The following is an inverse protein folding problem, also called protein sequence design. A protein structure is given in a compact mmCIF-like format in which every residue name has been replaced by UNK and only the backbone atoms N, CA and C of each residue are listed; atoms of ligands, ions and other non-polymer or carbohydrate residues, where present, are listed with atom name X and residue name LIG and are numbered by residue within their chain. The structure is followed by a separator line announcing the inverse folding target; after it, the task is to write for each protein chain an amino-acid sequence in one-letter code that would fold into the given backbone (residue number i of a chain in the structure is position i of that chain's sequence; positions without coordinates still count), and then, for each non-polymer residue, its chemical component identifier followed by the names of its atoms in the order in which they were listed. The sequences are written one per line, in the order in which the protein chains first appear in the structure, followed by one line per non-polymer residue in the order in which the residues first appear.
data_IF_299058270134
#
_entry.id   IF_299058270134
#
_cell.length_a   1.000
_cell.length_b   1.000
_cell.length_c   1.000
_cell.angle_alpha   90.00
_cell.angle_beta   90.00
_cell.angle_gamma   90.00
#
_symmetry.space_group_name_H-M   'P 1'
#
loop_
_entity.id
_entity.type
_entity.pdbx_description
1 polymer ?
#
# COMPACT_ATOMS: atom_id res chain seq x y z
N UNK A 1 -8.15 -26.90 33.05
CA UNK A 1 -8.89 -26.12 32.14
C UNK A 1 -7.88 -24.79 31.57
N UNK A 2 -8.30 -23.87 32.67
CA UNK A 2 -7.53 -22.55 32.36
C UNK A 2 -6.32 -22.61 31.80
N UNK A 3 -5.21 -24.01 32.05
CA UNK A 3 -3.65 -23.90 31.41
C UNK A 3 -3.87 -24.35 30.03
N UNK A 4 -5.12 -25.17 29.33
CA UNK A 4 -4.77 -25.65 28.64
C UNK A 4 -5.50 -24.35 27.57
N UNK A 5 -6.64 -23.95 27.71
CA UNK A 5 -7.08 -22.82 27.07
C UNK A 5 -6.29 -21.49 26.91
N UNK A 6 -5.47 -21.33 27.77
CA UNK A 6 -4.47 -20.25 27.89
C UNK A 6 -2.93 -20.43 27.78
N UNK A 7 -2.57 -21.96 26.87
CA UNK A 7 -1.58 -22.27 26.34
C UNK A 7 -1.28 -21.14 24.86
N UNK A 8 0.04 -20.97 24.62
CA UNK A 8 0.22 -19.93 23.26
C UNK A 8 0.12 -20.28 22.46
N UNK A 9 0.09 -21.72 22.37
CA UNK A 9 -0.87 -22.29 21.09
C UNK A 9 -2.21 -22.65 20.64
N UNK A 10 -2.96 -22.37 21.94
CA UNK A 10 -4.01 -22.20 21.54
C UNK A 10 -4.68 -20.83 21.89
N UNK A 11 -3.96 -19.70 22.33
CA UNK A 11 -3.74 -18.80 21.73
C UNK A 11 -4.01 -18.47 20.44
N UNK A 12 -2.84 -18.88 19.74
CA UNK A 12 -2.21 -18.61 18.78
C UNK A 12 -3.52 -19.27 17.37
N UNK A 13 -4.18 -20.02 17.04
CA UNK A 13 -5.03 -21.15 16.86
C UNK A 13 -6.27 -20.43 16.72
N UNK A 14 -6.62 -19.85 18.12
CA UNK A 14 -7.72 -19.39 18.30
C UNK A 14 -7.94 -18.21 17.47
N UNK A 15 -7.02 -17.55 17.55
CA UNK A 15 -7.05 -15.77 17.03
C UNK A 15 -6.84 -16.04 15.75
N UNK A 16 -6.20 -17.37 14.85
CA UNK A 16 -6.19 -17.42 13.62
C UNK A 16 -7.81 -17.92 13.26
N UNK A 17 -8.68 -18.72 13.42
CA UNK A 17 -10.29 -18.78 14.07
C UNK A 17 -10.94 -17.69 13.85
N UNK A 18 -10.31 -16.98 14.49
CA UNK A 18 -11.31 -15.95 14.84
C UNK A 18 -10.83 -14.55 13.37
N UNK A 19 -9.50 -14.45 12.99
CA UNK A 19 -9.60 -13.94 11.70
C UNK A 19 -10.09 -14.21 10.64
N UNK A 20 -10.07 -15.56 10.59
CA UNK A 20 -11.06 -16.59 9.47
C UNK A 20 -12.28 -16.11 9.56
N UNK A 21 -13.36 -16.38 10.84
CA UNK A 21 -14.30 -16.61 10.85
C UNK A 21 -15.29 -15.22 11.46
N UNK A 22 -14.48 -14.28 11.50
CA UNK A 22 -14.94 -12.66 11.63
C UNK A 22 -15.43 -12.27 10.49
N UNK A 23 -14.66 -12.15 9.40
CA UNK A 23 -15.59 -11.49 8.04
C UNK A 23 -16.79 -12.54 7.60
N UNK A 24 -16.88 -13.34 8.06
CA UNK A 24 -18.23 -14.42 7.69
C UNK A 24 -19.17 -13.79 8.77
N UNK A 25 -19.38 -13.62 9.98
CA UNK A 25 -19.63 -13.32 11.10
C UNK A 25 -19.96 -11.95 10.69
N UNK A 26 -19.62 -11.22 10.54
CA UNK A 26 -19.59 -10.03 10.09
C UNK A 26 -20.57 -9.62 8.67
N UNK A 27 -20.58 -10.57 7.61
CA UNK A 27 -21.17 -10.45 6.66
C UNK A 27 -22.61 -10.98 6.96
N UNK A 28 -22.72 -12.06 7.52
CA UNK A 28 -23.87 -13.09 7.62
C UNK A 28 -24.79 -11.61 8.96
N UNK A 29 -24.46 -11.02 9.45
CA UNK A 29 -24.89 -10.49 11.10
C UNK A 29 -25.27 -9.04 10.72
N UNK A 30 -24.54 -8.45 9.18
CA UNK A 30 -25.03 -6.48 8.70
C UNK A 30 -24.11 -6.48 9.87
N UNK A 31 -22.86 -6.71 10.64
CA UNK A 31 -22.58 -5.81 11.70
C UNK A 31 -21.63 -5.08 10.10
N UNK A 32 -20.77 -5.18 9.59
CA UNK A 32 -20.58 -3.93 8.54
C UNK A 32 -21.33 -2.72 8.61
N UNK A 33 -22.21 -2.41 8.33
CA UNK A 33 -23.09 -1.25 8.13
C UNK A 33 -23.28 -0.98 9.72
N UNK A 34 -23.03 -1.46 11.09
CA UNK A 34 -23.25 -0.97 12.48
C UNK A 34 -22.00 -0.22 12.57
N UNK A 35 -20.75 -1.27 12.02
CA UNK A 35 -19.17 -0.28 12.26
C UNK A 35 -19.02 0.29 11.61
N UNK A 36 -19.45 1.21 10.04
CA UNK A 36 -19.65 2.05 9.47
C UNK A 36 -20.85 2.83 10.37
N UNK A 37 -22.20 3.11 10.50
CA UNK A 37 -22.48 4.36 11.40
C UNK A 37 -21.62 4.72 12.97
N UNK A 38 -20.86 3.70 13.68
CA UNK A 38 -20.33 3.88 14.43
C UNK A 38 -19.07 4.63 14.23
N UNK A 39 -18.37 4.42 13.05
CA UNK A 39 -17.68 5.08 12.70
C UNK A 39 -18.01 6.81 11.74
N UNK A 40 -18.93 6.48 11.17
CA UNK A 40 -19.28 7.91 11.28
C UNK A 40 -19.98 8.53 12.61
N UNK A 41 -20.04 8.14 13.57
CA UNK A 41 -20.83 8.94 14.19
C UNK A 41 -20.04 10.11 14.70
N UNK A 42 -20.26 11.12 15.45
CA UNK A 42 -20.35 12.08 15.42
C UNK A 42 -20.48 12.84 17.15
N UNK A 43 -20.18 13.98 17.22
CA UNK A 43 -20.85 14.36 18.27
C UNK A 43 -20.30 16.05 18.33
N UNK A 44 -21.37 17.31 18.62
CA UNK A 44 -20.58 18.31 18.59
C UNK A 44 -20.44 19.23 19.90
N UNK A 45 -19.05 20.36 19.34
CA UNK A 45 -18.65 20.63 20.65
C UNK A 45 -18.14 21.97 19.76
N UNK A 46 -18.90 22.89 20.29
CA UNK A 46 -18.95 24.86 19.71
C UNK A 46 -19.52 25.05 18.65
N UNK A 47 -20.26 23.90 17.92
CA UNK A 47 -20.29 24.12 16.57
C UNK A 47 -19.81 23.39 15.53
N UNK A 48 -19.10 22.50 16.32
CA UNK A 48 -17.45 21.39 15.58
C UNK A 48 -17.98 20.12 15.35
N UNK A 49 -17.85 19.54 14.49
CA UNK A 49 -18.72 18.22 14.39
C UNK A 49 -17.64 17.26 15.17
N UNK A 50 -17.25 16.65 16.07
CA UNK A 50 -15.81 15.70 16.37
C UNK A 50 -16.40 14.52 16.09
N UNK A 51 -15.53 12.97 15.27
CA UNK A 51 -15.75 12.36 15.10
C UNK A 51 -15.85 11.53 16.31
N UNK A 52 -16.25 10.37 16.53
CA UNK A 52 -15.64 9.61 18.20
C UNK A 52 -14.73 8.74 17.90
N UNK A 53 -14.70 7.96 16.91
CA UNK A 53 -13.43 6.48 16.59
C UNK A 53 -12.36 7.54 16.79
N UNK A 54 -11.57 8.76 15.81
CA UNK A 54 -10.46 9.49 16.30
C UNK A 54 -10.18 9.58 17.80
N UNK A 55 -10.91 10.35 17.89
CA UNK A 55 -11.18 10.63 19.55
C UNK A 55 -10.87 9.31 20.53
N UNK A 56 -11.64 8.17 20.75
CA UNK A 56 -11.46 7.45 21.46
C UNK A 56 -10.07 6.34 21.06
N UNK A 57 -9.57 6.94 19.89
CA UNK A 57 -8.17 6.12 19.29
C UNK A 57 -7.18 7.25 20.05
N UNK A 58 -7.46 8.54 20.17
CA UNK A 58 -6.46 9.50 20.32
C UNK A 58 -6.65 8.98 21.90
N UNK A 59 -7.41 8.93 22.48
CA UNK A 59 -7.80 8.57 24.09
C UNK A 59 -6.34 7.59 24.85
N UNK A 60 -6.54 6.46 23.87
CA UNK A 60 -6.01 5.27 23.61
C UNK A 60 -4.55 5.45 23.34
N UNK A 61 -4.49 6.09 22.35
CA UNK A 61 -2.70 6.48 21.99
C UNK A 61 -2.48 7.01 23.14
N UNK A 62 -2.91 8.13 23.81
CA UNK A 62 -2.06 8.93 24.85
C UNK A 62 -2.20 7.87 26.45
N UNK A 63 -2.77 7.03 26.40
CA UNK A 63 -3.15 6.24 27.04
C UNK A 63 -2.21 5.41 27.40
N UNK A 64 -1.69 4.92 26.14
CA UNK A 64 -0.43 3.53 26.29
C UNK A 64 0.67 4.60 26.12
N UNK A 65 1.14 5.73 25.94
CA UNK A 65 1.82 6.59 26.11
C UNK A 65 2.35 6.86 27.11
N UNK A 66 1.27 7.54 28.17
CA UNK A 66 1.34 7.44 29.31
C UNK A 66 2.16 6.46 30.32
N UNK A 67 1.31 5.29 30.17
CA UNK A 67 1.56 4.05 30.52
C UNK A 67 2.88 3.28 30.10
N UNK A 68 3.44 3.89 28.82
CA UNK A 68 4.82 3.43 28.69
C UNK A 68 6.01 4.65 28.80
N UNK A 69 5.43 6.01 29.18
CA UNK A 69 6.56 6.94 29.02
C UNK A 69 7.81 6.99 30.15
N UNK A 70 7.81 6.29 30.96
CA UNK A 70 9.27 5.74 31.33
C UNK A 70 10.14 4.37 30.70
N UNK A 71 9.40 4.03 30.20
CA UNK A 71 10.11 2.78 29.24
C UNK A 71 10.37 3.47 27.56
N UNK A 72 9.55 4.58 27.14
CA UNK A 72 10.33 5.71 25.57
C UNK A 72 11.69 6.21 25.68
N UNK A 73 12.65 5.58 24.74
CA UNK A 73 13.93 6.06 24.97
C UNK A 73 13.73 6.78 23.23
N UNK A 74 14.76 7.35 22.87
CA UNK A 74 14.69 8.00 21.41
C UNK A 74 15.05 6.74 20.34
N UNK A 75 15.08 5.36 20.43
CA UNK A 75 15.21 4.32 19.33
C UNK A 75 13.48 3.87 19.48
N UNK A 76 13.01 3.67 20.32
CA UNK A 76 11.87 3.33 20.19
C UNK A 76 11.05 4.29 19.69
N UNK A 77 11.17 5.78 20.34
CA UNK A 77 10.22 6.70 19.53
C UNK A 77 10.36 6.99 18.38
N UNK A 78 11.72 6.81 17.42
CA UNK A 78 12.08 6.81 16.47
C UNK A 78 11.12 5.60 15.23
N UNK A 79 11.19 4.39 16.03
CA UNK A 79 10.62 2.67 15.87
C UNK A 79 9.24 3.40 15.46
N UNK A 80 8.83 4.21 16.69
CA UNK A 80 7.06 4.46 16.66
C UNK A 80 6.72 5.30 14.92
N UNK A 81 7.81 6.31 15.12
CA UNK A 81 7.27 7.09 14.30
C UNK A 81 7.45 6.49 12.65
N UNK A 82 8.25 5.75 12.79
CA UNK A 82 8.78 5.26 11.39
C UNK A 82 7.18 4.29 11.05
N UNK A 83 6.78 2.94 12.15
CA UNK A 83 5.55 2.58 11.59
C UNK A 83 4.48 3.60 11.16
N UNK A 84 4.10 4.63 12.10
CA UNK A 84 3.52 5.59 11.22
C UNK A 84 3.48 5.82 10.31
N UNK A 85 4.54 6.40 9.86
CA UNK A 85 4.67 6.59 8.63
C UNK A 85 4.70 5.23 7.35
N UNK A 86 5.24 4.43 8.18
CA UNK A 86 4.61 3.29 7.15
C UNK A 86 3.42 2.40 6.96
N UNK A 87 2.27 2.68 7.98
CA UNK A 87 0.86 2.58 8.10
C UNK A 87 0.81 4.42 6.74
N UNK A 88 0.56 4.98 7.45
CA UNK A 88 0.42 6.29 6.16
C UNK A 88 0.80 6.13 4.84
N UNK A 89 1.68 5.47 4.71
CA UNK A 89 2.25 5.16 3.12
C UNK A 89 1.09 4.31 2.59
N UNK A 90 1.07 3.08 3.17
CA UNK A 90 0.34 1.99 2.95
C UNK A 90 -1.02 2.36 2.95
N UNK A 91 -1.70 3.21 3.57
CA UNK A 91 -2.95 3.78 3.38
C UNK A 91 -2.73 4.46 2.15
N UNK A 92 -2.09 5.43 2.19
CA UNK A 92 -2.12 6.66 0.62
C UNK A 92 -1.84 5.44 -0.70
N UNK A 93 -1.37 4.48 -0.11
CA UNK A 93 -0.93 3.18 -1.70
C UNK A 93 -2.77 3.04 -2.01
N UNK A 94 -3.52 2.37 -1.03
CA UNK A 94 -4.39 1.35 -0.58
C UNK A 94 -5.36 2.01 -1.50
N UNK A 95 -5.97 3.54 -0.36
CA UNK A 95 -7.15 3.94 -0.38
C UNK A 95 -7.66 4.87 -1.45
N UNK A 96 -6.27 5.10 -2.54
CA UNK A 96 -6.64 6.24 -3.84
C UNK A 96 -8.42 6.09 -4.18
N UNK A 97 -8.90 5.16 -4.33
CA UNK A 97 -10.23 5.32 -5.05
C UNK A 97 -10.96 5.24 -4.18
N UNK A 98 -10.92 4.81 -3.09
CA UNK A 98 -12.33 4.68 -2.01
C UNK A 98 -12.44 6.04 -1.18
N UNK A 99 -11.15 6.63 -0.69
CA UNK A 99 -11.02 7.17 -0.19
C UNK A 99 -11.77 7.76 1.48
N UNK A 100 -11.07 6.19 1.66
CA UNK A 100 -11.49 5.66 3.22
C UNK A 100 -10.34 6.64 4.59
N UNK A 101 -11.09 7.06 5.17
CA UNK A 101 -10.14 7.83 6.75
C UNK A 101 -9.46 6.49 7.31
N UNK A 102 -8.29 6.99 7.83
CA UNK A 102 -7.54 6.57 8.76
C UNK A 102 -8.09 5.71 9.95
N UNK A 103 -9.21 6.24 10.17
CA UNK A 103 -10.01 5.89 11.29
C UNK A 103 -11.40 5.41 10.74
N UNK A 104 -11.52 4.80 9.79
CA UNK A 104 -12.34 3.43 9.59
C UNK A 104 -11.79 2.32 9.44
N UNK A 105 -12.27 1.99 10.60
CA UNK A 105 -11.98 0.82 11.17
C UNK A 105 -12.14 -0.59 10.54
N UNK A 106 -13.62 -0.81 9.82
CA UNK A 106 -13.44 -1.66 8.85
C UNK A 106 -12.16 -2.21 8.00
N UNK A 107 -11.90 -0.92 7.25
CA UNK A 107 -10.65 -1.02 6.07
C UNK A 107 -9.13 -1.03 7.10
N UNK A 108 -9.12 -0.76 8.11
CA UNK A 108 -8.30 -0.50 8.72
C UNK A 108 -7.89 -2.01 9.70
N UNK A 109 -8.63 -2.59 10.21
CA UNK A 109 -8.66 -3.39 10.90
C UNK A 109 -7.72 -4.18 10.26
N UNK A 110 -7.59 -4.73 9.17
CA UNK A 110 -6.91 -5.61 8.73
C UNK A 110 -5.13 -5.62 9.58
N UNK A 111 -4.43 -3.92 9.24
CA UNK A 111 -3.20 -4.10 10.04
C UNK A 111 -3.11 -4.49 11.37
N UNK A 112 -4.09 -4.04 12.85
CA UNK A 112 -4.10 -3.99 13.53
C UNK A 112 -4.50 -5.31 14.17
N UNK A 113 -5.12 -6.07 13.03
CA UNK A 113 -5.39 -7.84 13.34
C UNK A 113 -3.83 -8.38 13.16
N UNK A 114 -3.59 -8.12 11.87
CA UNK A 114 -2.35 -8.78 11.65
C UNK A 114 -1.14 -8.17 12.41
N UNK A 115 -1.07 -7.05 12.87
CA UNK A 115 0.11 -6.80 14.03
C UNK A 115 -0.19 -7.59 15.31
N UNK A 116 -1.45 -7.87 15.80
CA UNK A 116 -1.68 -8.95 16.79
C UNK A 116 -1.49 -10.29 16.23
N UNK A 117 -1.51 -11.06 15.20
CA UNK A 117 -1.19 -12.02 14.59
C UNK A 117 0.06 -12.35 15.26
N UNK A 118 1.11 -11.47 14.49
CA UNK A 118 2.56 -11.49 14.44
C UNK A 118 3.05 -11.59 15.99
N UNK A 119 2.11 -10.80 17.12
CA UNK A 119 3.19 -10.78 18.27
C UNK A 119 2.53 -12.69 19.00
N UNK A 120 1.30 -12.97 18.45
CA UNK A 120 0.73 -14.09 19.16
C UNK A 120 1.72 -15.24 18.46
N UNK A 121 2.31 -15.23 17.11
CA UNK A 121 3.10 -16.21 16.44
C UNK A 121 4.47 -15.94 16.74
N UNK A 122 4.76 -14.64 17.57
CA UNK A 122 6.25 -14.14 18.12
C UNK A 122 6.63 -14.90 19.30
N UNK A 123 5.28 -14.97 20.32
CA UNK A 123 5.24 -15.62 21.63
C UNK A 123 5.66 -17.00 21.25
N UNK A 124 4.69 -17.57 20.08
CA UNK A 124 4.49 -19.07 20.31
C UNK A 124 5.67 -19.69 19.56
N UNK A 125 6.43 -18.89 18.84
CA UNK A 125 7.82 -19.24 18.04
C UNK A 125 8.68 -19.31 19.05
N UNK A 126 8.90 -18.07 20.11
CA UNK A 126 9.97 -17.91 20.92
C UNK A 126 9.65 -19.10 21.91
N UNK A 127 8.76 -19.62 22.64
CA UNK A 127 8.71 -20.42 23.60
C UNK A 127 9.30 -21.86 23.08
N UNK A 128 9.58 -21.87 21.42
CA UNK A 128 9.86 -23.13 21.16
C UNK A 128 11.35 -22.46 20.59
N UNK A 129 12.84 -21.80 21.16
CA UNK A 129 13.38 -21.43 21.13
C UNK A 129 13.60 -20.86 19.60
N UNK A 130 12.66 -20.48 18.91
CA UNK A 130 12.92 -20.64 16.78
C UNK A 130 13.71 -19.18 16.95
N UNK A 131 14.74 -19.00 16.23
CA UNK A 131 15.64 -18.11 15.73
C UNK A 131 14.97 -16.93 15.03
N UNK A 132 15.00 -15.53 15.69
CA UNK A 132 14.11 -14.30 15.27
C UNK A 132 14.54 -14.42 13.36
N UNK A 133 15.10 -14.81 12.80
CA UNK A 133 15.25 -14.69 11.30
C UNK A 133 13.68 -15.92 10.52
N UNK A 134 13.98 -17.17 11.45
CA UNK A 134 13.18 -17.95 11.41
C UNK A 134 11.44 -18.10 11.63
N UNK A 135 11.31 -17.02 12.72
CA UNK A 135 9.88 -16.24 13.62
C UNK A 135 9.45 -14.87 12.76
N UNK A 136 10.18 -14.45 12.13
CA UNK A 136 9.94 -13.37 11.19
C UNK A 136 9.66 -14.07 9.34
N UNK A 137 10.16 -14.77 8.87
CA UNK A 137 9.56 -15.79 8.10
C UNK A 137 8.63 -16.31 7.78
N UNK A 138 8.24 -17.54 9.10
CA UNK A 138 6.80 -17.64 9.14
C UNK A 138 6.04 -17.26 9.78
N UNK A 139 6.27 -16.23 10.45
CA UNK A 139 4.81 -15.04 10.79
C UNK A 139 4.86 -14.44 9.44
N UNK A 140 5.62 -13.63 8.60
CA UNK A 140 5.41 -13.77 7.13
C UNK A 140 4.75 -14.64 6.47
N UNK A 141 5.33 -15.61 6.00
CA UNK A 141 4.55 -16.92 5.32
C UNK A 141 2.69 -17.23 5.68
N UNK A 142 3.07 -17.23 6.93
CA UNK A 142 1.43 -18.21 7.39
C UNK A 142 0.84 -16.56 7.32
N UNK A 143 1.02 -15.39 7.88
CA UNK A 143 -0.24 -14.29 7.43
C UNK A 143 -0.48 -14.42 5.81
N UNK A 144 0.34 -14.65 4.54
CA UNK A 144 -0.12 -14.32 3.47
C UNK A 144 -0.46 -15.56 3.08
N UNK A 145 -0.43 -16.88 4.24
CA UNK A 145 -1.17 -18.30 3.18
C UNK A 145 -2.51 -17.82 3.68
N UNK A 146 -2.77 -17.54 5.20
CA UNK A 146 -4.13 -16.99 5.63
C UNK A 146 -4.82 -16.45 5.24
N UNK A 147 -4.46 -15.01 4.91
CA UNK A 147 -5.18 -13.84 4.05
C UNK A 147 -5.41 -14.57 2.51
N UNK A 148 -4.27 -15.28 2.12
CA UNK A 148 -4.86 -15.60 0.62
C UNK A 148 -6.16 -16.78 0.70
N UNK A 149 -6.26 -17.46 1.69
CA UNK A 149 -6.89 -17.91 1.89
C UNK A 149 -8.35 -17.56 2.32
N UNK A 150 -8.19 -16.68 3.15
CA UNK A 150 -9.63 -15.91 3.50
C UNK A 150 -10.26 -15.17 2.23
N UNK A 151 -9.19 -14.55 1.30
CA UNK A 151 -10.28 -14.28 0.21
C UNK A 151 -10.48 -15.11 -0.92
N UNK A 152 -9.72 -16.11 -0.58
CA UNK A 152 -10.14 -17.53 -1.43
C UNK A 152 -11.18 -17.94 -1.31
N UNK A 153 -11.77 -17.59 -0.36
CA UNK A 153 -12.98 -18.48 0.51
C UNK A 153 -14.27 -17.92 0.14
N UNK A 154 -13.66 -16.44 0.42
CA UNK A 154 -15.00 -15.29 0.40
C UNK A 154 -15.24 -15.20 -1.06
N UNK A 155 -15.08 -15.45 -2.21
CA UNK A 155 -14.99 -15.62 -3.42
C UNK A 155 -16.03 -17.00 -3.77
N UNK A 156 -15.93 -17.76 -2.65
CA UNK A 156 -17.27 -18.92 -2.69
C UNK A 156 -18.40 -18.80 -2.41
N UNK A 157 -18.34 -17.79 -1.22
CA UNK A 157 -19.87 -17.85 -0.47
C UNK A 157 -20.33 -16.59 -0.91
N UNK A 158 -19.84 -15.67 -1.29
CA UNK A 158 -20.05 -13.85 -1.47
C UNK A 158 -20.05 -13.35 -2.73
N UNK A 159 -21.24 -12.60 -3.20
CA UNK A 159 -20.70 -11.90 -4.45
C UNK A 159 -19.38 -10.83 -4.57
N UNK A 160 -18.44 -11.19 -3.61
CA UNK A 160 -17.52 -9.99 -3.29
C UNK A 160 -16.25 -10.73 -4.33
N UNK A 161 -15.93 -9.53 -4.61
CA UNK A 161 -14.66 -9.42 -5.31
C UNK A 161 -13.35 -9.70 -4.78
N UNK A 162 -12.55 -10.86 -5.16
CA UNK A 162 -11.10 -11.27 -4.55
C UNK A 162 -10.45 -9.69 -4.74
N UNK A 163 -10.09 -9.24 -3.73
CA UNK A 163 -9.03 -8.12 -3.57
C UNK A 163 -7.94 -8.50 -2.91
N UNK A 164 -7.25 -8.29 -3.83
CA UNK A 164 -5.49 -8.56 -3.57
C UNK A 164 -4.85 -6.95 -2.90
N UNK A 165 -5.57 -6.07 -2.64
CA UNK A 165 -5.11 -4.94 -2.02
C UNK A 165 -5.54 -6.05 -0.40
N UNK A 166 -6.21 -6.22 -0.07
CA UNK A 166 -6.86 -6.65 1.28
C UNK A 166 -5.32 -7.74 1.85
N UNK A 167 -5.14 -8.72 0.65
CA UNK A 167 -3.93 -9.45 1.23
C UNK A 167 -2.22 -8.89 1.35
N UNK A 168 -2.83 -7.48 0.61
CA UNK A 168 -1.57 -6.22 0.68
C UNK A 168 -1.47 -5.64 2.04
N UNK A 169 -2.22 -5.09 2.88
CA UNK A 169 -2.82 -4.97 4.41
C UNK A 169 -2.22 -5.93 5.02
N UNK A 170 -3.02 -6.98 4.85
CA UNK A 170 -2.76 -8.04 6.20
C UNK A 170 -1.51 -8.15 6.21
N UNK A 171 -0.43 -8.52 4.72
CA UNK A 171 1.08 -8.51 5.14
C UNK A 171 2.12 -8.14 5.34
N UNK A 172 1.37 -6.51 5.39
CA UNK A 172 1.93 -4.94 5.68
C UNK A 172 1.24 -4.77 7.28
N UNK A 173 0.28 -5.29 8.20
CA UNK A 173 -0.07 -5.31 9.01
C UNK A 173 0.40 -6.40 10.19
N UNK A 174 0.70 -7.20 9.26
CA UNK A 174 1.94 -8.44 9.82
C UNK A 174 3.11 -8.06 10.15
N UNK A 175 4.31 -6.95 9.25
CA UNK A 175 5.56 -6.78 9.33
C UNK A 175 5.16 -5.92 9.86
N UNK A 176 4.59 -4.24 10.15
CA UNK A 176 4.04 -3.76 11.15
C UNK A 176 4.30 -4.45 12.86
N UNK A 177 3.89 -5.45 12.82
CA UNK A 177 3.79 -6.11 14.25
C UNK A 177 5.42 -6.37 14.24
N UNK A 178 5.97 -7.09 13.23
CA UNK A 178 7.15 -7.70 13.68
C UNK A 178 8.06 -6.34 14.17
N UNK A 179 7.71 -5.15 13.12
CA UNK A 179 8.61 -4.53 13.72
C UNK A 179 8.92 -3.84 14.71
N UNK A 180 7.25 -3.47 15.57
CA UNK A 180 7.00 -3.48 16.72
C UNK A 180 7.33 -4.29 17.73
N UNK A 181 7.86 -5.42 17.72
CA UNK A 181 7.93 -6.41 18.40
C UNK A 181 9.80 -6.20 18.69
N UNK A 182 10.30 -6.21 17.31
CA UNK A 182 11.82 -6.54 17.36
C UNK A 182 12.29 -5.16 17.97
N UNK A 183 11.78 -3.81 17.14
CA UNK A 183 12.23 -2.50 17.71
C UNK A 183 11.32 -2.01 18.56
N UNK A 184 10.61 -2.20 19.28
CA UNK A 184 9.65 -1.41 20.37
C UNK A 184 9.70 -2.42 21.82
N UNK A 185 9.31 -3.69 21.53
CA UNK A 185 9.13 -4.65 22.86
C UNK A 185 10.30 -4.98 23.00
N UNK A 186 11.19 -5.44 22.48
CA UNK A 186 12.65 -5.91 22.43
C UNK A 186 13.38 -4.83 22.43
N UNK A 187 13.36 -4.21 21.86
CA UNK A 187 14.51 -2.74 22.09
C UNK A 187 15.88 -2.75 21.50
N UNK A 188 15.23 -3.45 20.14
CA UNK A 188 16.43 -3.39 19.23
C UNK A 188 17.07 -4.47 19.52
N UNK A 189 17.27 -5.32 20.67
CA UNK A 189 18.13 -6.38 20.46
C UNK A 189 18.65 -7.53 19.26
N UNK A 190 17.56 -7.11 18.17
CA UNK A 190 18.13 -8.03 17.14
C UNK A 190 19.15 -7.60 16.13
N UNK A 191 18.96 -6.07 16.53
CA UNK A 191 20.53 -5.11 16.01
C UNK A 191 21.74 -5.35 16.81
N UNK A 192 21.79 -6.12 17.98
CA UNK A 192 23.15 -5.89 18.99
C UNK A 192 22.97 -7.09 18.74
N UNK A 193 22.74 -8.23 18.30
CA UNK A 193 22.65 -9.83 18.12
C UNK A 193 23.28 -10.13 17.04
N UNK A 194 23.48 -9.76 15.92
CA UNK A 194 23.56 -10.18 14.54
C UNK A 194 24.36 -10.99 14.63
N UNK A 195 24.72 -12.32 14.75
CA UNK A 195 25.68 -13.69 14.83
C UNK A 195 26.23 -13.64 15.95
N UNK A 196 26.04 -14.36 16.54
CA UNK A 196 26.74 -15.56 17.52
C UNK A 196 28.05 -16.45 16.35
N UNK A 197 29.08 -16.60 16.99
CA UNK A 197 30.30 -17.06 16.98
C UNK A 197 31.16 -16.37 16.39
N UNK A 198 32.26 -15.48 17.30
CA UNK A 198 33.58 -14.96 16.67
C UNK A 198 34.02 -12.80 16.43
N UNK A 199 32.36 -12.23 16.00
CA UNK A 199 32.62 -11.30 15.84
C UNK A 199 32.64 -10.39 16.54
N UNK A 200 34.22 -10.14 17.25
CA UNK A 200 34.35 -8.87 18.25
C UNK A 200 33.08 -7.74 18.62
N UNK A 201 33.23 -7.81 20.11
CA UNK A 201 32.51 -6.46 20.52
C UNK A 201 32.81 -5.36 20.23
N UNK A 202 32.01 -4.78 19.16
CA UNK A 202 32.48 -4.01 18.18
C UNK A 202 32.14 -2.84 16.86
N UNK A 203 31.43 -4.30 16.14
CA UNK A 203 30.49 -4.06 14.82
C UNK A 203 29.21 -4.40 15.05
N UNK A 204 28.99 -3.64 16.01
CA UNK A 204 27.29 -3.64 15.70
C UNK A 204 26.53 -2.89 14.88
N UNK A 205 26.36 -3.44 13.28
CA UNK A 205 26.57 -2.79 12.46
C UNK A 205 25.00 -3.35 11.60
N UNK A 206 24.13 -2.07 11.19
CA UNK A 206 22.96 -2.34 10.78
C UNK A 206 23.01 -2.31 9.33
N UNK A 207 23.42 -4.01 8.84
CA UNK A 207 24.19 -4.88 7.72
C UNK A 207 22.52 -5.45 7.52
N UNK A 208 22.19 -4.73 6.27
CA UNK A 208 20.42 -5.26 5.50
C UNK A 208 21.34 -5.49 3.98
N UNK A 209 22.34 -5.51 3.77
CA UNK A 209 22.80 -6.46 2.80
C UNK A 209 24.01 -7.57 3.15
N UNK A 210 24.12 -8.80 2.06
CA UNK A 210 24.70 -9.56 2.60
C UNK A 210 25.52 -10.18 1.15
N UNK A 211 26.68 -10.84 1.47
CA UNK A 211 27.71 -11.35 0.30
C UNK A 211 26.79 -12.46 -0.69
N UNK A 212 26.04 -13.40 0.43
CA UNK A 212 25.35 -14.39 0.10
C UNK A 212 23.90 -14.73 -0.23
N UNK A 213 23.47 -15.05 -0.72
CA UNK A 213 22.12 -15.25 -0.82
C UNK A 213 21.12 -15.70 0.01
N UNK A 214 21.71 -17.00 0.52
CA UNK A 214 21.24 -17.48 1.85
C UNK A 214 21.72 -17.34 3.27
N UNK A 215 22.65 -15.59 3.26
CA UNK A 215 22.78 -15.40 4.55
C UNK A 215 21.43 -13.85 4.47
N UNK A 216 20.50 -13.56 3.63
CA UNK A 216 19.40 -13.07 3.67
C UNK A 216 18.65 -13.18 4.31
N UNK A 217 18.37 -14.80 4.44
CA UNK A 217 17.59 -15.56 5.20
C UNK A 217 17.83 -16.03 6.58
N UNK A 218 19.04 -15.56 6.85
CA UNK A 218 19.72 -16.16 8.29
C UNK A 218 19.89 -14.83 9.23
N UNK A 219 20.21 -13.65 8.16
CA UNK A 219 20.05 -12.24 9.33
C UNK A 219 18.62 -11.67 9.45
N UNK A 220 18.37 -11.16 10.48
CA UNK A 220 16.86 -10.80 10.69
C UNK A 220 16.29 -9.64 10.10
N UNK A 221 17.32 -9.13 10.37
CA UNK A 221 17.19 -7.29 9.74
C UNK A 221 17.11 -7.33 8.22
N UNK A 222 17.64 -8.28 7.85
CA UNK A 222 17.98 -7.56 6.32
C UNK A 222 16.77 -8.96 5.29
N UNK A 223 16.31 -9.79 6.17
CA UNK A 223 14.95 -10.48 5.93
C UNK A 223 13.64 -9.20 6.05
N UNK A 224 13.14 -9.17 7.23
CA UNK A 224 12.57 -7.92 7.82
C UNK A 224 12.15 -6.83 6.61
N UNK A 225 13.82 -6.29 6.52
CA UNK A 225 13.64 -5.00 5.44
C UNK A 225 13.28 -5.77 3.90
N UNK A 226 13.41 -6.85 3.58
CA UNK A 226 13.36 -7.42 2.13
C UNK A 226 11.76 -7.58 2.28
N UNK A 227 11.13 -8.25 3.59
CA UNK A 227 9.40 -8.87 3.78
C UNK A 227 8.80 -7.17 3.71
N UNK A 228 9.08 -6.37 3.78
CA UNK A 228 8.51 -4.73 4.02
C UNK A 228 9.26 -4.24 2.71
N UNK A 229 9.85 -4.31 1.92
CA UNK A 229 9.71 -3.89 0.49
C UNK A 229 9.29 -5.00 -0.37
N UNK A 230 8.90 -6.15 -0.44
CA UNK A 230 7.90 -6.98 -1.09
C UNK A 230 6.57 -6.61 -1.13
N UNK A 231 6.03 -6.03 0.38
CA UNK A 231 5.15 -6.03 0.78
C UNK A 231 4.65 -4.63 0.72
N UNK A 232 5.78 -3.64 0.20
CA UNK A 232 5.29 -1.97 -0.54
C UNK A 232 4.91 -2.32 -1.96
N UNK A 233 5.54 -2.90 -2.35
CA UNK A 233 5.46 -3.59 -4.26
C UNK A 233 4.29 -4.03 -4.46
N UNK A 234 3.60 -5.40 -3.69
CA UNK A 234 2.94 -6.09 -4.11
C UNK A 234 1.30 -5.24 -3.08
N UNK A 235 1.21 -4.45 -2.40
CA UNK A 235 0.84 -3.42 -2.08
C UNK A 235 0.08 -2.40 -3.36
N UNK A 236 1.24 -1.96 -3.38
CA UNK A 236 1.48 -0.57 -4.99
C UNK A 236 0.60 -1.55 -6.37
N UNK A 237 1.14 -2.58 -6.78
CA UNK A 237 0.75 -3.11 -7.52
C UNK A 237 -0.63 -3.89 -7.46
N UNK A 238 -1.30 -4.17 -6.75
CA UNK A 238 -2.24 -5.14 -6.36
C UNK A 238 -3.50 -3.81 -6.30
N UNK A 239 -3.30 -2.50 -5.39
CA UNK A 239 -4.19 -1.67 -5.59
C UNK A 239 -4.34 -0.96 -6.96
N UNK A 240 -3.55 -0.88 -8.27
CA UNK A 240 -3.99 -0.64 -9.32
C UNK A 240 -4.20 -1.51 -10.47
N UNK A 241 -3.97 -2.95 -10.06
CA UNK A 241 -4.72 -4.04 -10.92
C UNK A 241 -5.52 -4.89 -10.37
N UNK A 242 -6.94 -4.10 -9.62
CA UNK A 242 -7.65 -4.97 -9.31
C UNK A 242 -8.69 -5.71 -10.03
N UNK A 243 -9.38 -5.41 -11.26
CA UNK A 243 -9.82 -6.26 -11.87
C UNK A 243 -9.50 -7.72 -12.40
N UNK A 244 -10.44 -8.53 -12.25
CA UNK A 244 -10.41 -9.90 -12.43
C UNK A 244 -9.65 -10.48 -13.76
N UNK A 245 -9.39 -10.13 -14.76
CA UNK A 245 -8.70 -10.41 -15.79
C UNK A 245 -7.16 -9.97 -15.50
N UNK A 246 -6.80 -8.98 -14.83
CA UNK A 246 -5.60 -8.49 -14.48
C UNK A 246 -4.86 -8.92 -13.09
N UNK A 247 -5.46 -9.74 -12.37
CA UNK A 247 -5.24 -10.08 -10.95
C UNK A 247 -3.93 -10.84 -11.19
N UNK A 248 -3.81 -12.28 -11.93
CA UNK A 248 -2.81 -12.95 -12.23
C UNK A 248 -1.11 -12.21 -12.37
N UNK A 249 -1.98 -11.13 -13.48
CA UNK A 249 -0.75 -10.15 -13.82
C UNK A 249 -0.23 -9.15 -12.16
N UNK A 250 -0.58 -8.53 -11.70
CA UNK A 250 -0.32 -7.87 -10.70
C UNK A 250 0.51 -9.06 -9.55
N UNK A 251 0.10 -10.42 -9.53
CA UNK A 251 1.04 -11.48 -8.66
C UNK A 251 2.49 -11.45 -9.88
N UNK A 252 2.63 -11.20 -10.42
CA UNK A 252 3.84 -11.89 -11.69
C UNK A 252 4.32 -10.47 -11.67
N UNK A 253 3.75 -9.18 -11.38
CA UNK A 253 4.41 -8.33 -11.89
C UNK A 253 5.07 -7.82 -10.37
N UNK A 254 4.38 -8.23 -9.74
CA UNK A 254 5.00 -7.92 -8.19
C UNK A 254 6.29 -8.61 -8.04
N UNK A 255 6.29 -10.04 -8.36
CA UNK A 255 7.65 -10.84 -8.65
C UNK A 255 8.40 -10.34 -9.36
N UNK A 256 8.20 -9.87 -10.50
CA UNK A 256 9.78 -9.60 -11.56
C UNK A 256 10.03 -8.09 -11.05
N UNK A 257 9.44 -7.23 -10.03
CA UNK A 257 9.84 -5.71 -9.82
C UNK A 257 10.36 -6.39 -8.37
N UNK A 258 10.16 -7.07 -7.30
CA UNK A 258 10.82 -7.52 -6.55
C UNK A 258 12.13 -8.29 -6.42
N UNK A 259 12.06 -8.92 -7.43
CA UNK A 259 13.31 -10.17 -8.20
C UNK A 259 14.24 -8.89 -8.36
N UNK A 260 13.71 -8.09 -9.43
CA UNK A 260 14.74 -6.84 -9.94
C UNK A 260 15.72 -6.01 -8.89
N UNK A 261 14.64 -5.46 -7.81
CA UNK A 261 14.54 -4.88 -6.68
C UNK A 261 16.03 -5.76 -6.14
N UNK A 262 15.40 -7.00 -5.78
CA UNK A 262 16.47 -8.09 -4.81
C UNK A 262 18.09 -7.85 -5.45
N UNK A 263 17.71 -8.23 -7.13
CA UNK A 263 19.05 -8.41 -7.64
C UNK A 263 19.95 -7.24 -7.74
N UNK A 264 19.47 -5.95 -7.78
CA UNK A 264 20.01 -4.39 -7.76
C UNK A 264 20.48 -4.27 -6.23
N UNK A 265 19.56 -4.94 -5.35
CA UNK A 265 19.90 -4.64 -4.05
C UNK A 265 21.06 -5.67 -3.46
N UNK A 266 21.41 -7.13 -4.03
CA UNK A 266 22.46 -7.96 -4.04
C UNK A 266 23.61 -7.49 -4.38
N UNK A 267 23.38 -7.12 -5.90
CA UNK A 267 24.84 -6.57 -6.40
C UNK A 267 25.56 -5.06 -5.82
N UNK A 268 24.49 -4.49 -5.35
CA UNK A 268 24.83 -3.30 -4.45
C UNK A 268 26.00 -3.43 -3.60
N UNK A 269 26.34 -4.34 -3.27
CA UNK A 269 27.47 -5.35 -2.25
C UNK A 269 28.90 -4.33 -3.06
N UNK A 270 28.77 -4.58 -4.20
CA UNK A 270 30.17 -4.57 -5.21
C UNK A 270 30.36 -3.62 -5.30
N UNK A 271 31.51 -2.56 -5.43
CA UNK A 271 31.91 -1.36 -5.68
C UNK A 271 31.12 -0.69 -6.73
N UNK A 272 32.04 -1.68 -7.64
CA UNK A 272 32.01 -0.94 -9.13
C UNK A 272 30.75 -0.92 -9.82
N UNK A 273 29.11 -2.24 -9.11
CA UNK A 273 28.13 -1.75 -9.28
C UNK A 273 27.60 -0.60 -8.40
N UNK A 274 27.57 -0.27 -7.44
CA UNK A 274 27.48 1.04 -6.75
C UNK A 274 27.58 2.47 -7.84
N UNK A 275 28.93 2.83 -8.18
CA UNK A 275 29.42 3.06 -9.03
C UNK A 275 28.37 3.31 -9.96
N UNK A 276 28.00 2.59 -11.10
CA UNK A 276 27.36 2.23 -12.00
C UNK A 276 25.84 2.52 -11.86
N UNK A 277 25.23 1.93 -10.80
CA UNK A 277 23.86 2.35 -10.40
C UNK A 277 24.20 3.85 -9.77
N UNK A 278 24.66 4.24 -9.05
CA UNK A 278 24.79 5.88 -9.51
C UNK A 278 24.90 7.15 -10.54
N UNK A 279 25.92 6.33 -11.51
CA UNK A 279 25.73 6.82 -12.63
C UNK A 279 24.60 6.89 -13.16
N UNK A 280 23.72 5.49 -13.48
CA UNK A 280 22.12 5.20 -13.81
C UNK A 280 21.53 6.83 -13.00
N UNK A 281 20.87 7.19 -11.49
CA UNK A 281 20.68 7.90 -11.03
C UNK A 281 20.40 8.99 -11.72
N UNK A 282 21.93 9.75 -11.71
CA UNK A 282 22.47 10.52 -12.35
C UNK A 282 21.96 10.93 -13.46
N UNK A 283 21.84 10.02 -14.64
CA UNK A 283 21.40 10.01 -15.87
C UNK A 283 19.95 10.28 -15.62
N UNK A 284 18.93 9.00 -14.53
CA UNK A 284 18.04 9.63 -14.75
C UNK A 284 17.51 11.29 -14.16
N UNK A 285 18.07 11.85 -13.26
CA UNK A 285 17.92 13.30 -12.51
C UNK A 285 18.00 14.36 -13.81
N UNK A 286 19.31 13.90 -14.68
CA UNK A 286 19.45 14.66 -15.60
C UNK A 286 18.27 14.89 -16.45
N UNK A 287 17.99 13.55 -17.24
CA UNK A 287 16.69 13.62 -17.92
C UNK A 287 15.75 14.51 -17.78
N UNK A 288 15.43 13.89 -16.17
CA UNK A 288 13.84 14.52 -15.29
C UNK A 288 14.36 16.47 -15.70
N UNK A 289 15.67 17.00 -15.66
CA UNK A 289 16.00 18.07 -15.46
C UNK A 289 15.30 18.62 -16.66
N UNK A 290 15.73 18.29 -17.86
CA UNK A 290 15.25 18.44 -19.27
C UNK A 290 14.43 17.95 -19.85
N UNK A 291 13.70 17.18 -19.22
CA UNK A 291 12.22 17.23 -19.65
C UNK A 291 11.30 16.89 -18.48
N UNK A 292 11.29 17.98 -17.64
CA UNK A 292 10.66 17.92 -16.42
C UNK A 292 9.28 19.08 -16.75
N UNK A 293 9.71 20.20 -17.75
CA UNK A 293 9.00 21.06 -18.45
C UNK A 293 7.96 20.90 -19.67
N UNK A 294 8.52 19.55 -20.56
CA UNK A 294 7.66 18.92 -21.11
C UNK A 294 6.50 18.45 -20.55
N UNK A 295 5.14 17.80 -21.63
CA UNK A 295 3.97 17.16 -20.95
C UNK A 295 4.34 15.68 -21.01
N UNK A 296 3.68 15.29 -22.08
CA UNK A 296 3.75 13.80 -22.52
C UNK A 296 4.57 14.40 -23.87
N UNK A 297 5.84 13.08 -24.15
CA UNK A 297 6.55 13.30 -24.67
C UNK A 297 6.60 11.65 -25.62
N UNK A 298 5.83 11.19 -25.71
CA UNK A 298 6.03 9.45 -25.94
C UNK A 298 4.83 8.83 -25.43
N UNK A 299 3.69 8.38 -26.57
CA UNK A 299 2.79 7.30 -26.04
C UNK A 299 2.94 6.59 -27.35
N UNK A 300 3.15 5.41 -27.02
CA UNK A 300 3.10 4.17 -27.96
C UNK A 300 3.54 2.90 -27.11
N UNK A 301 2.04 1.77 -27.96
CA UNK A 301 2.65 0.45 -27.61
C UNK A 301 2.28 0.22 -26.35
N UNK A 302 1.81 0.99 -25.21
CA UNK A 302 2.01 0.73 -23.53
C UNK A 302 2.92 1.26 -22.93
N UNK A 303 3.46 2.12 -23.48
CA UNK A 303 4.68 3.32 -22.86
C UNK A 303 4.77 4.57 -23.03
N UNK A 304 3.76 5.10 -21.71
CA UNK A 304 3.86 6.87 -21.87
C UNK A 304 5.04 7.36 -21.61
N UNK A 305 5.57 8.27 -21.78
CA UNK A 305 7.11 9.33 -21.49
C UNK A 305 6.13 10.11 -20.85
N UNK A 306 6.67 10.53 -19.32
CA UNK A 306 6.27 12.15 -18.74
C UNK A 306 7.40 12.38 -18.70
N UNK A 307 7.68 13.88 -18.88
CA UNK A 307 8.56 14.51 -18.02
C UNK A 307 9.94 13.99 -17.75
N UNK A 308 10.41 12.69 -18.53
CA UNK A 308 11.32 11.69 -19.03
C UNK A 308 11.15 10.59 -17.80
N UNK A 309 10.14 10.38 -17.57
CA UNK A 309 9.45 9.42 -16.69
C UNK A 309 9.10 8.20 -17.40
N UNK A 310 9.76 6.71 -17.71
CA UNK A 310 8.98 5.99 -18.32
C UNK A 310 7.77 5.46 -17.56
N UNK A 311 6.82 5.41 -18.01
CA UNK A 311 5.09 4.50 -17.46
C UNK A 311 4.46 3.38 -18.23
N UNK A 312 5.64 2.33 -18.46
CA UNK A 312 4.87 1.26 -18.87
C UNK A 312 3.96 0.56 -18.23
N UNK A 313 2.75 0.41 -19.16
CA UNK A 313 1.72 -0.96 -18.85
C UNK A 313 0.53 -0.12 -18.28
N UNK A 314 0.81 0.53 -17.10
CA UNK A 314 0.03 0.81 -16.20
C UNK A 314 -1.09 2.57 -16.48
N UNK A 315 -1.86 2.14 -16.39
CA UNK A 315 -2.92 3.55 -16.26
C UNK A 315 -2.68 4.43 -15.83
N UNK A 316 -2.38 6.21 -16.28
CA UNK A 316 -1.99 7.24 -15.27
C UNK A 316 -3.19 8.34 -15.21
N UNK A 317 -2.96 8.77 -13.91
CA UNK A 317 -3.79 9.99 -13.92
C UNK A 317 -2.57 11.23 -14.12
N UNK A 318 -2.82 12.46 -14.73
CA UNK A 318 -1.60 13.13 -14.34
C UNK A 318 -3.18 15.03 -13.99
N UNK A 319 -2.65 15.32 -12.83
CA UNK A 319 -3.10 16.29 -12.09
C UNK A 319 -2.84 17.91 -12.59
N UNK A 320 -4.62 18.59 -11.93
CA UNK A 320 -3.83 19.97 -12.84
C UNK A 320 -2.71 20.85 -12.53
N UNK A 321 -2.19 20.05 -11.33
CA UNK A 321 -0.18 21.00 -10.79
C UNK A 321 0.69 20.12 -11.37
N UNK A 322 0.43 19.17 -12.87
CA UNK A 322 1.20 18.72 -13.56
C UNK A 322 1.92 17.66 -12.23
N UNK A 323 1.41 17.17 -11.63
CA UNK A 323 2.13 15.62 -11.11
C UNK A 323 1.04 14.58 -11.72
N UNK A 324 1.77 13.37 -11.39
CA UNK A 324 1.19 12.42 -12.03
C UNK A 324 1.02 11.52 -10.83
N UNK A 325 0.10 9.84 -10.89
CA UNK A 325 -0.15 8.79 -10.19
C UNK A 325 -0.32 8.06 -10.88
N UNK A 326 0.04 6.72 -10.90
CA UNK A 326 -0.48 5.30 -11.50
C UNK A 326 -1.72 5.06 -10.95
N UNK A 327 -2.59 4.64 -11.64
CA UNK A 327 -3.90 4.70 -11.23
C UNK A 327 -4.42 3.22 -11.52
N UNK A 328 -5.68 2.93 -10.97
CA UNK A 328 -6.00 1.35 -11.38
C UNK A 328 -6.45 1.03 -12.81
N UNK A 329 -6.18 0.01 -13.42
CA UNK A 329 -6.30 -0.65 -14.76
C UNK A 329 -7.71 -0.70 -15.13
N UNK A 330 -8.87 0.06 -15.05
CA UNK A 330 -10.10 -0.39 -14.97
C UNK A 330 -10.99 -0.16 -16.67
N UNK A 331 -11.44 -1.24 -17.30
CA UNK A 331 -12.43 -0.93 -18.50
C UNK A 331 -13.39 -0.26 -18.02
N UNK A 332 -14.10 -0.06 -17.07
CA UNK A 332 -15.10 0.51 -15.75
C UNK A 332 -15.29 1.41 -14.47
N UNK A 333 -15.11 2.94 -14.78
CA UNK A 333 -15.19 3.59 -13.65
C UNK A 333 -16.45 3.08 -12.57
N UNK A 334 -16.36 2.91 -11.79
CA UNK A 334 -17.76 2.90 -10.94
C UNK A 334 -18.16 4.44 -10.03
N UNK A 335 -19.16 4.03 -9.82
CA UNK A 335 -19.55 5.59 -9.35
C UNK A 335 -18.79 6.23 -8.30
N UNK A 336 -17.97 5.36 -7.61
CA UNK A 336 -16.86 6.03 -5.81
C UNK A 336 -15.99 6.39 -7.44
N UNK A 337 -15.09 5.59 -8.34
CA UNK A 337 -13.90 5.76 -9.15
C UNK A 337 -14.49 7.31 -9.78
N UNK A 338 -15.03 7.41 -10.27
CA UNK A 338 -15.63 8.40 -10.67
C UNK A 338 -15.93 10.04 -9.62
N UNK A 339 -16.44 9.79 -8.27
CA UNK A 339 -16.49 10.71 -6.95
C UNK A 339 -14.86 11.02 -7.05
N UNK A 340 -14.26 9.96 -6.54
CA UNK A 340 -12.81 10.21 -6.72
C UNK A 340 -12.36 11.24 -7.51
N UNK A 341 -12.38 11.06 -8.96
CA UNK A 341 -11.82 11.70 -9.91
C UNK A 341 -12.49 12.88 -10.04
N UNK A 342 -13.74 13.22 -9.71
CA UNK A 342 -14.36 14.53 -9.79
C UNK A 342 -13.67 15.52 -8.46
N UNK A 343 -13.07 14.81 -7.56
CA UNK A 343 -12.59 15.07 -6.57
C UNK A 343 -11.20 16.37 -7.06
N UNK A 344 -10.66 15.64 -8.26
CA UNK A 344 -9.25 15.76 -8.40
C UNK A 344 -9.69 17.30 -10.05
N UNK A 345 -10.60 16.95 -10.57
CA UNK A 345 -10.93 17.56 -11.10
C UNK A 345 -11.72 18.94 -11.50
N UNK A 346 -10.91 20.11 -11.24
CA UNK A 346 -12.11 20.77 -11.26
C UNK A 346 -12.50 21.48 -12.28
N UNK A 347 -12.05 22.09 -13.54
CA UNK A 347 -12.37 22.44 -14.64
C UNK A 347 -12.79 21.52 -16.18
N UNK A 348 -11.52 20.71 -16.59
CA UNK A 348 -11.21 19.83 -17.23
C UNK A 348 -11.13 18.39 -16.79
N UNK A 349 -11.74 17.54 -17.25
CA UNK A 349 -11.22 15.75 -17.32
C UNK A 349 -11.66 15.62 -18.79
N UNK A 350 -10.00 15.07 -19.23
CA UNK A 350 -9.52 14.44 -20.42
C UNK A 350 -9.75 12.82 -19.96
N UNK A 351 -10.20 12.13 -20.71
CA UNK A 351 -9.74 10.50 -20.57
C UNK A 351 -9.34 10.16 -22.03
N UNK A 352 -8.44 9.36 -21.72
CA UNK A 352 -7.60 8.60 -23.17
C UNK A 352 -8.57 7.12 -22.61
N UNK A 353 -9.16 6.80 -23.98
CA UNK A 353 -9.31 5.87 -24.07
C UNK A 353 -9.01 4.56 -24.66
N UNK A 354 -7.75 4.18 -24.64
CA UNK A 354 -6.94 3.46 -25.76
C UNK A 354 -6.43 4.20 -26.81
N UNK A 355 -6.08 3.13 -27.30
CA UNK A 355 -6.01 3.30 -29.16
C UNK A 355 -6.77 2.56 -29.41
N UNK A 356 -8.00 2.43 -29.26
CA UNK A 356 -8.80 1.41 -30.27
C UNK A 356 -10.33 2.73 -29.51
N UNK A 357 -10.19 3.20 -28.81
CA UNK A 357 -11.31 4.60 -28.89
C UNK A 357 -12.74 3.14 -27.32
N UNK A 358 -11.60 2.30 -26.75
CA UNK A 358 -13.01 1.30 -25.96
C UNK A 358 -12.68 1.44 -24.51
N UNK A 359 -11.83 2.16 -24.20
CA UNK A 359 -11.71 2.38 -22.33
C UNK A 359 -12.94 3.67 -21.56
N UNK A 360 -12.61 4.17 -20.79
CA UNK A 360 -13.26 5.09 -20.26
C UNK A 360 -14.95 4.39 -20.14
N UNK A 361 -15.62 3.58 -20.15
CA UNK A 361 -17.00 3.15 -19.91
C UNK A 361 -17.11 3.62 -18.20
N UNK A 362 -18.28 3.89 -18.15
CA UNK A 362 -18.79 4.15 -16.84
C UNK A 362 -19.57 5.88 -16.08
N UNK A 363 -19.01 6.37 -17.66
CA UNK A 363 -19.89 7.66 -17.24
C UNK A 363 -21.32 7.65 -18.22
N UNK A 364 -22.05 8.62 -17.75
CA UNK A 364 -23.29 9.00 -17.86
C UNK A 364 -23.81 8.60 -19.50
N UNK A 365 -22.58 9.47 -20.64
CA UNK A 365 -22.71 9.59 -21.65
C UNK A 365 -21.86 9.18 -22.00
N UNK A 366 -21.77 8.75 -23.17
CA UNK A 366 -20.31 7.94 -24.55
C UNK A 366 -20.19 9.21 -25.69
N UNK A 367 -21.16 10.49 -25.59
CA UNK A 367 -20.33 11.45 -26.09
C UNK A 367 -18.86 12.41 -25.82
N UNK A 368 -18.56 12.95 -26.99
CA UNK A 368 -16.56 12.88 -27.26
C UNK A 368 -16.51 14.15 -25.86
N UNK A 369 -17.37 14.77 -25.75
CA UNK A 369 -17.40 16.11 -25.18
C UNK A 369 -18.66 16.25 -24.69
N UNK A 370 -18.91 16.48 -23.07
CA UNK A 370 -19.92 16.69 -22.15
C UNK A 370 -19.65 17.50 -21.36
N UNK A 371 -20.77 18.40 -20.68
CA UNK A 371 -20.64 18.72 -19.60
C UNK A 371 -21.66 18.29 -18.17
N UNK A 372 -20.64 17.78 -17.20
CA UNK A 372 -21.52 17.12 -15.72
C UNK A 372 -21.56 18.12 -14.45
N UNK A 373 -21.98 18.13 -13.66
CA UNK A 373 -21.83 19.45 -12.63
C UNK A 373 -21.01 18.61 -11.38
N UNK A 374 -19.67 19.59 -10.95
CA UNK A 374 -18.99 18.84 -10.12
C UNK A 374 -19.45 18.83 -9.16
N UNK A 375 -19.95 17.37 -8.07
CA UNK A 375 -20.53 17.39 -7.00
C UNK A 375 -20.02 18.31 -6.17
N UNK A 376 -18.64 18.28 -5.73
CA UNK A 376 -17.57 19.14 -4.90
C UNK A 376 -17.86 20.72 -5.03
N UNK A 377 -17.51 21.03 -6.13
CA UNK A 377 -17.23 22.14 -6.34
C UNK A 377 -18.09 22.98 -6.41
N UNK A 378 -19.37 22.29 -7.07
CA UNK A 378 -20.50 22.83 -7.75
C UNK A 378 -20.47 23.61 -9.06
N UNK A 379 -19.40 23.91 -9.91
CA UNK A 379 -19.04 23.82 -10.84
C UNK A 379 -19.09 22.84 -12.29
N UNK A 380 -19.60 23.69 -12.93
CA UNK A 380 -19.71 22.73 -14.23
C UNK A 380 -17.89 22.40 -14.69
N UNK A 381 -17.75 20.64 -14.68
CA UNK A 381 -16.46 20.01 -15.23
C UNK A 381 -17.42 19.98 -16.47
N UNK A 382 -15.87 20.21 -17.66
CA UNK A 382 -15.92 19.59 -18.80
C UNK A 382 -15.72 18.14 -18.92
N UNK A 383 -16.04 17.48 -19.56
CA UNK A 383 -15.58 16.07 -19.76
C UNK A 383 -15.45 15.70 -21.22
N UNK A 384 -13.71 15.18 -21.41
CA UNK A 384 -13.78 15.03 -22.86
C UNK A 384 -13.26 13.60 -22.83
N UNK A 385 -13.31 12.80 -23.88
CA UNK A 385 -13.14 11.53 -23.79
C UNK A 385 -12.65 12.01 -25.47
N UNK A 386 -11.42 10.72 -25.95
CA UNK A 386 -10.82 10.42 -27.26
C UNK A 386 -9.91 9.09 -26.92
N UNK A 387 -9.45 9.11 -28.19
CA UNK A 387 -8.24 8.17 -28.56
C UNK A 387 -7.10 8.81 -27.73
N UNK A 388 -6.18 7.69 -27.63
CA UNK A 388 -4.88 8.27 -26.40
C UNK A 388 -4.32 9.07 -27.35
N UNK A 389 -4.03 8.57 -28.99
CA UNK A 389 -3.09 10.04 -29.75
C UNK A 389 -3.56 11.46 -29.32
N UNK A 390 -5.02 11.53 -29.83
CA UNK A 390 -6.07 12.62 -29.69
C UNK A 390 -5.95 13.70 -28.53
N UNK A 391 -5.81 13.00 -27.07
CA UNK A 391 -5.71 12.75 -25.96
C UNK A 391 -4.62 13.08 -25.16
N UNK A 392 -3.37 13.08 -25.85
CA UNK A 392 -2.26 13.19 -25.33
C UNK A 392 -1.60 14.74 -26.19
N UNK A 393 -2.78 15.05 -27.40
CA UNK A 393 -2.25 16.05 -28.20
C UNK A 393 -3.25 17.23 -27.35
N UNK A 394 -4.41 16.90 -27.48
CA UNK A 394 -5.08 18.15 -26.54
C UNK A 394 -4.51 18.22 -25.38
N UNK A 395 -4.05 17.43 -24.53
CA UNK A 395 -3.56 17.50 -23.38
C UNK A 395 -2.42 18.47 -23.49
N UNK A 396 -1.23 18.15 -24.15
CA UNK A 396 -0.38 18.94 -24.23
C UNK A 396 -0.53 20.49 -24.47
N UNK A 397 -1.53 20.66 -25.66
CA UNK A 397 -2.22 21.97 -25.99
C UNK A 397 -2.63 22.61 -24.64
N UNK A 398 -3.54 22.00 -23.96
CA UNK A 398 -4.11 22.83 -22.93
C UNK A 398 -2.94 23.15 -21.87
N UNK A 399 -2.06 22.20 -21.58
CA UNK A 399 -0.99 22.96 -20.81
C UNK A 399 -0.20 23.88 -21.19
N UNK A 400 0.21 23.98 -22.65
CA UNK A 400 0.82 24.94 -23.14
C UNK A 400 0.03 26.55 -23.06
N UNK A 401 -1.44 26.21 -23.07
CA UNK A 401 -2.29 27.35 -22.55
C UNK A 401 -2.62 27.53 -21.13
N UNK A 402 -1.71 26.68 -20.25
CA UNK A 402 -2.26 27.06 -19.07
C UNK A 402 -3.19 26.71 -18.27
N UNK A 403 -4.28 25.77 -19.05
CA UNK A 403 -5.45 25.44 -18.66
C UNK A 403 -5.36 24.41 -17.48
N UNK A 404 -6.34 24.37 -16.88
CA UNK A 404 -6.47 23.52 -15.53
C UNK A 404 -7.16 22.13 -15.99
N UNK A 405 -6.75 21.08 -16.17
CA UNK A 405 -6.50 20.28 -16.86
C UNK A 405 -5.94 18.43 -15.80
N UNK A 406 -7.36 17.97 -15.63
CA UNK A 406 -7.06 16.40 -15.11
C UNK A 406 -7.28 15.24 -16.22
N UNK A 407 -5.98 14.53 -16.69
CA UNK A 407 -6.05 13.62 -17.71
C UNK A 407 -5.77 12.35 -17.03
N UNK A 408 -6.60 11.27 -17.42
CA UNK A 408 -6.71 9.86 -17.31
C UNK A 408 -6.31 9.52 -18.54
N UNK A 409 -5.40 8.83 -18.95
CA UNK A 409 -4.93 7.99 -19.83
C UNK A 409 -5.13 6.45 -19.63
N UNK A 410 -5.88 5.30 -19.72
CA UNK A 410 -6.39 4.13 -20.01
C UNK A 410 -5.14 3.68 -21.41
N UNK A 411 -4.40 2.89 -20.34
CA UNK A 411 -3.61 1.92 -21.60
C UNK A 411 -4.49 0.73 -21.55
N UNK A 412 -4.79 0.58 -22.97
CA UNK A 412 -4.96 -0.85 -23.64
C UNK A 412 -4.70 -1.14 -25.32
#
# INVERSE_FOLDING_TARGET
MKEVLFSERNQLITYILIIFSAPFIMCKYYLQPLIGSISDSDFEVMGHAIKIVPLLFLIFVIFLIVVSLKRINKFRLLSFTFILLVIYLGQSIADFYMGHSLYDIQNNWHYIAYAFFSYLMYRYLKSKKAAPAKIILYTFISALIISSSDEAFQLQMTNRVFDLGDIGKDILGSVIGLIMIFFIIENGKITHNGNGSHHKPGHTGWHFRQKRISDYFKNPLSLLFLELVFTIIFLSISSILTEKPVRFNAVIITLIIYTLFFIVFHLSVYKSVRVILLGLVVIQLVSFAVFCRKGIVYNAENIVIYKGIPIPYFDVMFFENGTFRLVDKKSFFQYVDLHTIQKYANAILLLGSGENGKGGNGLAKKEKMQFIVNKRTKNMLQVIILKNSEAVTLYNNLQKQNKKVTFILHHE
#
